data_IF_153117192074
#
_entry.id   IF_153117192074
#
_cell.length_a   1.000
_cell.length_b   1.000
_cell.length_c   1.000
_cell.angle_alpha   90.00
_cell.angle_beta   90.00
_cell.angle_gamma   90.00
#
_symmetry.space_group_name_H-M   'P 1'
#
loop_
_entity.id
_entity.type
_entity.pdbx_description
1 polymer ?
#
# COMPACT_ATOMS: atom_id res chain seq x y z
N UNK A 1 -9.39 -3.15 -11.37
CA UNK A 1 -9.26 -4.57 -11.73
C UNK A 1 -7.83 -5.36 -11.62
N UNK A 2 -7.63 -5.77 -11.00
CA UNK A 2 -6.75 -6.89 -10.62
C UNK A 2 -6.74 -7.69 -9.58
N UNK A 3 -6.96 -8.86 -9.66
CA UNK A 3 -6.84 -10.16 -8.18
C UNK A 3 -5.44 -10.52 -8.26
N UNK A 4 -5.13 -11.40 -7.03
CA UNK A 4 -4.44 -12.74 -7.18
C UNK A 4 -3.35 -12.12 -5.80
N UNK A 5 -3.52 -12.99 -5.15
CA UNK A 5 -2.64 -14.00 -4.48
C UNK A 5 -3.39 -14.34 -3.38
N UNK A 6 -4.13 -15.39 -3.24
CA UNK A 6 -3.45 -17.29 -3.24
C UNK A 6 -3.03 -17.66 -2.42
N UNK A 7 -4.01 -18.12 -1.34
CA UNK A 7 -4.12 -18.90 -0.37
C UNK A 7 -3.49 -20.04 -0.66
N UNK A 8 -2.21 -20.83 0.07
CA UNK A 8 -1.73 -21.91 -0.50
C UNK A 8 -1.65 -22.18 0.90
N UNK A 9 -2.36 -23.24 1.27
CA UNK A 9 -2.77 -24.26 2.00
C UNK A 9 -3.01 -25.78 1.07
N UNK A 10 -2.14 -26.70 1.09
CA UNK A 10 -2.63 -27.90 0.25
C UNK A 10 -1.57 -29.33 1.16
N UNK A 11 -2.11 -29.54 1.86
CA UNK A 11 -1.74 -31.12 2.61
C UNK A 11 -2.67 -32.17 1.80
N UNK A 12 -2.04 -32.47 1.06
CA UNK A 12 -2.20 -34.09 -0.05
C UNK A 12 -1.72 -34.61 0.48
N UNK A 13 -2.77 -35.71 2.06
CA UNK A 13 -2.29 -37.21 1.83
C UNK A 13 -2.92 -37.92 0.71
N UNK A 14 -1.86 -38.66 0.00
CA UNK A 14 -1.96 -39.82 -0.77
C UNK A 14 -2.12 -40.88 -0.12
N UNK A 15 -3.03 -41.87 0.27
CA UNK A 15 -3.43 -42.96 0.31
C UNK A 15 -3.52 -43.78 -1.29
N UNK A 16 -2.37 -44.55 -1.61
CA UNK A 16 -3.02 -45.43 -2.66
C UNK A 16 -3.33 -47.08 -2.08
N UNK A 17 -4.61 -46.85 -2.41
CA UNK A 17 -4.87 -48.31 -3.15
C UNK A 17 -4.32 -48.95 -4.02
N UNK A 18 -4.59 -50.76 -2.86
CA UNK A 18 -4.04 -51.59 -3.91
C UNK A 18 -5.01 -51.96 -5.16
N UNK A 19 -3.65 -52.36 -6.43
CA UNK A 19 -4.61 -53.53 -7.27
C UNK A 19 -3.24 -53.69 -7.92
N UNK A 20 -2.97 -55.10 -7.29
CA UNK A 20 -2.40 -56.45 -7.86
C UNK A 20 -2.14 -57.76 -7.71
N UNK A 21 -3.28 -58.53 -9.18
CA UNK A 21 -3.06 -60.12 -8.85
C UNK A 21 -2.65 -61.24 -7.94
N UNK A 22 -3.78 -61.99 -8.03
CA UNK A 22 -3.81 -63.31 -7.22
C UNK A 22 -2.61 -63.99 -8.42
N UNK A 23 -1.56 -64.71 -8.02
CA UNK A 23 -0.95 -65.90 -8.77
C UNK A 23 -1.44 -66.99 -7.72
N UNK A 24 -2.13 -68.07 -7.96
CA UNK A 24 -1.94 -69.08 -7.41
C UNK A 24 -1.09 -70.02 -8.04
N UNK A 25 -0.12 -70.33 -6.44
CA UNK A 25 0.53 -71.59 -6.23
C UNK A 25 0.02 -72.29 -5.06
N UNK A 26 -0.25 -73.06 -4.89
CA UNK A 26 -0.26 -73.92 -3.62
C UNK A 26 1.00 -74.54 -3.38
N UNK A 27 1.84 -74.25 -2.59
CA UNK A 27 2.62 -74.81 -2.47
C UNK A 27 2.79 -74.82 -0.51
N UNK A 28 2.29 -76.38 0.12
CA UNK A 28 2.44 -76.33 1.52
C UNK A 28 3.53 -75.80 1.78
N UNK A 29 4.11 -75.30 1.93
CA UNK A 29 5.07 -75.15 3.31
C UNK A 29 4.57 -74.37 4.71
N UNK A 30 4.22 -75.47 5.25
CA UNK A 30 4.08 -75.34 7.14
C UNK A 30 5.05 -74.17 7.67
N UNK A 31 4.93 -73.17 7.18
CA UNK A 31 5.66 -72.16 7.60
C UNK A 31 5.22 -71.93 9.26
N UNK A 32 5.35 -72.56 10.61
CA UNK A 32 5.09 -72.05 11.62
C UNK A 32 5.75 -71.19 12.09
N UNK A 33 4.60 -69.67 11.80
CA UNK A 33 4.48 -68.47 12.36
C UNK A 33 4.93 -68.64 13.82
N UNK A 34 6.35 -68.17 14.16
CA UNK A 34 6.62 -67.43 15.40
C UNK A 34 5.75 -66.42 15.25
N UNK A 35 5.12 -66.70 16.56
CA UNK A 35 4.10 -65.38 16.70
C UNK A 35 5.61 -64.69 17.84
N UNK A 36 6.14 -64.12 16.89
CA UNK A 36 7.48 -62.81 17.31
C UNK A 36 6.49 -61.67 18.01
N UNK A 37 6.44 -61.99 19.39
CA UNK A 37 5.88 -61.03 20.13
C UNK A 37 5.25 -59.70 18.99
N UNK A 38 3.85 -60.10 18.67
CA UNK A 38 3.44 -59.00 18.22
C UNK A 38 2.81 -57.84 19.06
N UNK A 39 2.68 -56.85 19.10
CA UNK A 39 2.34 -55.73 20.45
C UNK A 39 0.96 -56.12 20.08
N UNK A 40 0.11 -56.08 22.02
CA UNK A 40 -1.31 -56.18 21.90
C UNK A 40 -2.18 -55.46 20.90
N UNK A 41 -2.92 -55.78 20.56
CA UNK A 41 -3.75 -54.63 19.53
C UNK A 41 -4.49 -53.48 20.83
N UNK A 42 -4.22 -52.50 20.33
CA UNK A 42 -4.48 -51.16 21.08
C UNK A 42 -6.22 -51.09 21.98
N UNK A 43 -5.98 -50.74 22.96
CA UNK A 43 -7.74 -51.47 23.52
C UNK A 43 -8.52 -49.98 23.44
N UNK A 44 -9.54 -50.20 23.10
CA UNK A 44 -10.59 -48.94 23.36
C UNK A 44 -9.98 -48.01 23.67
N UNK A 45 -9.68 -48.04 25.22
CA UNK A 45 -9.43 -46.76 25.75
C UNK A 45 -8.01 -46.07 25.28
N UNK A 46 -7.48 -46.57 24.86
CA UNK A 46 -5.94 -45.89 23.87
C UNK A 46 -6.63 -45.31 22.76
N UNK A 47 -7.26 -45.94 21.94
CA UNK A 47 -8.20 -45.37 20.76
C UNK A 47 -8.64 -43.66 21.05
N UNK A 48 -9.84 -44.41 22.22
CA UNK A 48 -10.28 -43.20 22.92
C UNK A 48 -9.41 -41.85 23.34
N UNK A 49 -8.60 -42.45 23.74
CA UNK A 49 -7.49 -41.32 24.18
C UNK A 49 -6.65 -40.66 23.21
N UNK A 50 -6.52 -41.59 21.82
CA UNK A 50 -5.82 -40.73 21.21
C UNK A 50 -6.41 -39.87 19.99
N UNK A 51 -7.93 -40.18 19.87
CA UNK A 51 -8.91 -38.91 19.17
C UNK A 51 -9.38 -38.10 20.17
N UNK A 52 -9.22 -37.91 21.52
CA UNK A 52 -9.49 -37.16 22.54
C UNK A 52 -8.47 -36.34 22.08
N UNK A 53 -6.86 -36.87 22.32
CA UNK A 53 -5.73 -35.95 22.05
C UNK A 53 -5.92 -35.31 20.46
N UNK A 54 -6.40 -36.10 19.42
CA UNK A 54 -6.72 -34.97 18.19
C UNK A 54 -7.33 -33.92 18.25
N UNK A 55 -8.48 -33.98 18.56
CA UNK A 55 -9.66 -33.27 19.01
C UNK A 55 -8.95 -31.92 19.99
N UNK A 56 -8.29 -31.96 20.90
CA UNK A 56 -7.97 -30.97 21.57
C UNK A 56 -6.66 -30.23 21.03
N UNK A 57 -5.86 -30.83 20.13
CA UNK A 57 -4.80 -30.56 19.61
C UNK A 57 -5.57 -29.64 18.22
N UNK A 58 -7.15 -30.04 17.30
CA UNK A 58 -7.53 -29.45 16.27
C UNK A 58 -8.48 -28.33 17.01
N UNK A 59 -8.60 -28.77 18.70
CA UNK A 59 -9.59 -27.08 19.21
C UNK A 59 -8.01 -26.33 19.46
N UNK A 60 -7.10 -26.26 20.04
CA UNK A 60 -6.13 -25.20 19.85
C UNK A 60 -5.46 -24.74 18.27
N UNK A 61 -5.59 -25.27 17.25
CA UNK A 61 -5.54 -24.94 16.62
C UNK A 61 -6.36 -24.08 15.51
N UNK A 62 -7.71 -24.24 15.74
CA UNK A 62 -8.56 -23.52 15.29
C UNK A 62 -8.91 -22.16 16.05
N UNK A 63 -8.47 -22.48 18.07
CA UNK A 63 -8.39 -21.26 18.38
C UNK A 63 -7.44 -20.33 18.20
N UNK A 64 -6.09 -20.47 17.55
CA UNK A 64 -4.68 -19.98 17.07
C UNK A 64 -5.56 -19.35 15.65
N UNK A 65 -6.26 -19.97 14.83
CA UNK A 65 -6.73 -19.48 13.36
C UNK A 65 -7.49 -18.16 13.50
N UNK A 66 -8.84 -18.33 14.43
CA UNK A 66 -9.44 -16.94 14.67
C UNK A 66 -8.68 -16.10 15.60
N UNK A 67 -7.55 -16.39 16.24
CA UNK A 67 -7.00 -15.25 16.85
C UNK A 67 -6.36 -14.42 15.90
N UNK A 68 -5.48 -15.24 14.81
CA UNK A 68 -4.92 -14.69 13.63
C UNK A 68 -5.64 -13.90 12.44
N UNK A 69 -7.46 -14.73 12.20
CA UNK A 69 -8.27 -13.71 11.92
C UNK A 69 -8.59 -12.75 12.19
N UNK A 70 -8.90 -12.74 13.84
CA UNK A 70 -9.41 -11.48 14.05
C UNK A 70 -8.25 -10.42 13.90
N UNK A 71 -6.98 -10.44 14.20
CA UNK A 71 -5.25 -9.29 13.99
C UNK A 71 -5.55 -9.02 12.95
N UNK A 72 -5.83 -10.27 11.70
CA UNK A 72 -5.95 -9.71 10.38
C UNK A 72 -7.05 -8.66 9.95
N UNK A 73 -8.40 -9.15 9.99
CA UNK A 73 -9.29 -8.06 10.40
C UNK A 73 -9.23 -6.25 11.07
N UNK A 74 -8.43 -6.29 12.09
CA UNK A 74 -8.13 -4.85 12.08
C UNK A 74 -6.81 -4.58 11.86
N UNK A 75 -5.65 -4.85 11.15
CA UNK A 75 -5.37 -4.72 10.38
C UNK A 75 -6.07 -4.26 9.18
N UNK A 76 -6.65 -4.45 8.63
CA UNK A 76 -7.38 -4.47 7.22
C UNK A 76 -8.41 -3.07 7.51
N UNK A 77 -8.67 -2.75 8.32
CA UNK A 77 -9.53 -2.03 9.07
C UNK A 77 -8.49 -0.84 9.32
N UNK A 78 -7.64 -0.95 9.48
CA UNK A 78 -6.30 0.19 9.70
C UNK A 78 -6.22 0.85 8.37
N UNK A 79 -5.44 0.06 7.73
CA UNK A 79 -5.37 0.36 6.13
C UNK A 79 -6.37 1.04 5.32
N UNK A 80 -7.63 0.18 5.42
CA UNK A 80 -8.74 0.80 5.26
C UNK A 80 -8.89 2.74 5.11
N UNK A 81 -8.61 3.04 6.77
CA UNK A 81 -8.67 4.25 7.09
C UNK A 81 -7.60 5.15 6.16
N UNK A 82 -6.38 4.53 6.48
CA UNK A 82 -5.27 5.10 5.89
C UNK A 82 -5.52 5.54 4.28
N UNK A 83 -6.24 4.61 3.12
CA UNK A 83 -6.54 4.63 2.25
C UNK A 83 -7.48 5.48 1.62
N UNK A 84 -8.10 6.22 2.35
CA UNK A 84 -9.10 7.30 2.38
C UNK A 84 -8.99 8.09 2.74
N UNK A 85 -7.68 8.40 3.80
CA UNK A 85 -7.20 9.55 4.33
C UNK A 85 -6.05 9.98 2.59
N UNK A 86 -5.39 9.04 2.32
CA UNK A 86 -4.25 9.24 1.38
C UNK A 86 -5.14 9.52 0.20
N UNK A 87 -6.19 9.08 0.01
CA UNK A 87 -7.27 9.35 -1.68
C UNK A 87 -7.69 10.73 -1.28
N UNK A 88 -8.41 11.13 -0.04
CA UNK A 88 -8.41 12.41 0.16
C UNK A 88 -7.47 13.67 -0.27
N UNK A 89 -6.08 13.33 0.38
CA UNK A 89 -4.55 14.00 0.11
C UNK A 89 -4.29 14.20 -1.35
N UNK A 90 -4.37 13.25 -2.16
CA UNK A 90 -4.53 13.04 -3.33
C UNK A 90 -5.24 13.93 -4.21
N UNK A 91 -7.02 13.42 -3.88
CA UNK A 91 -7.40 14.19 -4.55
C UNK A 91 -7.57 16.22 -4.31
N UNK A 92 -7.31 16.68 -3.05
CA UNK A 92 -6.96 17.90 -3.22
C UNK A 92 -5.86 18.11 -3.86
N UNK A 93 -4.85 17.80 -4.12
CA UNK A 93 -3.22 17.81 -4.76
C UNK A 93 -3.92 18.04 -6.44
N UNK A 94 -4.40 16.86 -6.80
CA UNK A 94 -4.93 16.76 -7.73
C UNK A 94 -5.78 18.75 -8.66
N UNK A 95 -6.36 18.97 -7.10
CA UNK A 95 -7.32 19.84 -8.16
C UNK A 95 -6.15 21.41 -7.65
N UNK A 96 -4.84 21.00 -7.40
CA UNK A 96 -3.97 22.42 -7.55
C UNK A 96 -2.96 22.13 -8.68
N UNK A 97 -2.30 21.01 -8.88
CA UNK A 97 -1.85 20.70 -9.66
C UNK A 97 -1.95 19.72 -11.27
N UNK A 98 -1.82 20.56 -12.44
CA UNK A 98 -2.11 19.87 -13.21
C UNK A 98 -0.91 19.06 -14.33
N UNK A 99 -0.81 18.36 -15.00
CA UNK A 99 0.10 18.11 -16.39
C UNK A 99 -0.81 18.17 -17.30
N UNK A 100 -0.67 18.88 -18.30
CA UNK A 100 -1.29 18.93 -19.88
C UNK A 100 -0.46 19.05 -20.53
N UNK A 101 -0.46 18.45 -21.79
CA UNK A 101 0.77 18.57 -23.05
C UNK A 101 2.15 19.16 -22.40
N UNK A 102 2.51 18.46 -21.60
CA UNK A 102 4.00 18.65 -21.08
C UNK A 102 4.08 20.26 -20.28
N UNK A 103 2.80 20.63 -20.18
CA UNK A 103 3.23 22.23 -19.13
C UNK A 103 2.23 21.26 -17.66
N UNK A 104 3.06 21.99 -17.05
CA UNK A 104 2.72 22.14 -15.48
C UNK A 104 2.09 23.41 -15.34
N UNK A 105 1.06 23.12 -14.88
CA UNK A 105 -0.21 24.05 -14.35
C UNK A 105 -0.37 23.71 -12.78
N UNK A 106 0.33 24.84 -12.39
CA UNK A 106 -0.02 24.97 -10.80
C UNK A 106 -1.43 25.87 -10.06
N UNK A 107 -1.90 25.92 -10.15
CA UNK A 107 -3.43 26.90 -9.58
C UNK A 107 -3.72 26.76 -7.98
N UNK A 108 -3.24 27.98 -7.84
CA UNK A 108 -3.60 28.57 -6.49
C UNK A 108 -4.26 29.83 -6.44
N UNK A 109 -5.20 30.29 -5.30
CA UNK A 109 -5.51 31.68 -5.33
C UNK A 109 -4.53 32.73 -4.79
N UNK A 110 -3.31 32.65 -3.90
CA UNK A 110 -2.48 32.89 -3.81
C UNK A 110 -1.24 32.05 -3.49
N UNK A 111 -0.26 32.21 -3.58
CA UNK A 111 1.09 31.78 -3.66
C UNK A 111 2.19 32.83 -2.74
N UNK A 112 2.10 32.65 -1.40
CA UNK A 112 2.85 33.29 -0.66
C UNK A 112 4.25 33.28 -0.46
N UNK A 113 5.77 33.95 -0.84
CA UNK A 113 7.10 33.23 -1.10
C UNK A 113 8.27 34.22 -0.57
N UNK A 114 7.99 33.78 0.83
CA UNK A 114 9.29 34.71 1.54
C UNK A 114 10.69 33.29 1.52
N UNK A 115 11.44 34.78 0.84
CA UNK A 115 12.60 33.95 0.25
C UNK A 115 13.44 35.52 0.32
N UNK A 116 15.17 35.19 0.98
CA UNK A 116 15.79 36.54 1.03
C UNK A 116 16.13 37.07 -1.06
N UNK A 117 16.03 35.58 -1.99
CA UNK A 117 16.21 36.06 -3.23
C UNK A 117 15.16 34.81 -3.75
N UNK A 118 14.26 35.13 -4.51
CA UNK A 118 13.91 34.72 -5.48
C UNK A 118 14.28 34.94 -6.91
N UNK A 119 14.90 33.85 -7.84
CA UNK A 119 15.78 33.78 -9.00
C UNK A 119 14.59 33.19 -10.15
N UNK A 120 14.12 33.58 -11.16
CA UNK A 120 13.21 33.38 -11.95
C UNK A 120 13.90 33.30 -13.34
N UNK A 121 14.55 31.95 -14.36
CA UNK A 121 14.97 31.95 -15.05
C UNK A 121 14.11 31.27 -16.31
N UNK A 122 13.39 32.13 -17.19
CA UNK A 122 12.98 31.95 -18.63
C UNK A 122 12.42 32.40 -19.73
N UNK A 123 12.95 32.02 -20.70
CA UNK A 123 12.92 32.84 -22.27
C UNK A 123 11.57 34.12 -21.90
N UNK A 124 10.57 33.85 -21.29
CA UNK A 124 9.64 34.58 -20.81
C UNK A 124 9.02 34.93 -19.67
N UNK A 125 8.62 35.62 -18.95
CA UNK A 125 8.00 35.58 -17.57
C UNK A 125 6.82 36.61 -18.16
N UNK A 126 5.18 36.48 -18.00
CA UNK A 126 4.09 36.90 -17.87
C UNK A 126 3.52 37.26 -16.73
N UNK A 127 3.11 38.42 -16.72
CA UNK A 127 2.21 38.65 -15.04
C UNK A 127 1.43 39.57 -15.55
N UNK A 128 0.12 38.57 -15.54
CA UNK A 128 -1.27 39.14 -16.21
C UNK A 128 -1.35 39.69 -14.66
N UNK A 129 -2.09 41.26 -14.57
CA UNK A 129 -2.67 42.01 -13.62
C UNK A 129 -1.49 43.38 -12.90
N UNK A 130 -1.80 43.60 -11.95
CA UNK A 130 -1.53 44.47 -10.61
C UNK A 130 0.04 43.86 -10.48
N UNK A 131 1.68 44.56 -10.72
CA UNK A 131 2.72 43.93 -10.12
C UNK A 131 2.70 45.30 -9.45
N UNK A 132 3.52 45.26 -8.03
CA UNK A 132 4.45 45.64 -7.21
C UNK A 132 5.25 45.58 -6.97
N UNK A 133 6.51 47.00 -7.09
CA UNK A 133 7.76 46.52 -6.44
C UNK A 133 8.50 47.70 -5.99
N UNK A 134 8.30 46.79 -4.52
CA UNK A 134 9.44 47.58 -3.70
C UNK A 134 11.07 47.77 -4.11
N UNK A 135 11.90 48.87 -4.40
CA UNK A 135 12.71 48.87 -4.75
C UNK A 135 13.08 49.12 -6.25
N UNK A 136 14.35 48.77 -6.82
CA UNK A 136 14.66 49.31 -7.74
C UNK A 136 14.18 48.30 -8.95
N UNK A 137 13.68 48.28 -10.08
CA UNK A 137 13.30 47.50 -11.60
C UNK A 137 14.74 48.12 -12.61
N UNK A 138 15.68 47.15 -12.64
CA UNK A 138 16.83 47.28 -13.30
C UNK A 138 16.24 46.65 -14.90
N UNK A 139 16.65 47.32 -15.41
CA UNK A 139 16.53 46.36 -16.96
C UNK A 139 16.86 47.31 -18.34
N UNK A 140 16.91 46.27 -19.55
CA UNK A 140 17.82 46.74 -20.66
C UNK A 140 17.20 47.31 -21.34
N UNK A 141 15.74 47.32 -21.83
CA UNK A 141 14.53 48.24 -22.86
C UNK A 141 13.44 48.06 -21.54
N UNK A 142 12.71 49.18 -21.29
CA UNK A 142 11.40 49.06 -21.32
C UNK A 142 10.43 50.09 -21.89
N UNK A 143 9.92 48.59 -22.64
CA UNK A 143 8.72 49.03 -23.24
C UNK A 143 7.28 49.34 -22.73
N UNK A 144 6.73 50.21 -22.52
CA UNK A 144 5.29 50.63 -22.42
C UNK A 144 4.47 51.53 -22.85
N UNK A 145 3.19 51.38 -22.92
CA UNK A 145 1.85 51.74 -24.01
C UNK A 145 2.02 53.62 -22.87
N UNK A 146 1.59 52.72 -21.54
CA UNK A 146 1.94 54.64 -20.97
C UNK A 146 2.85 54.52 -19.61
N UNK A 147 3.48 55.93 -19.21
CA UNK A 147 3.48 55.91 -18.05
C UNK A 147 3.18 57.02 -17.34
N UNK A 148 2.41 56.53 -16.01
CA UNK A 148 2.02 58.21 -15.59
C UNK A 148 2.96 57.68 -14.06
N UNK A 149 3.78 58.87 -13.68
CA UNK A 149 4.87 59.22 -12.84
C UNK A 149 4.92 60.46 -12.20
N UNK A 150 4.50 60.46 -11.00
CA UNK A 150 4.42 61.18 -9.81
C UNK A 150 5.67 61.06 -9.03
N UNK A 151 6.69 62.52 -9.92
CA UNK A 151 8.15 62.78 -9.24
C UNK A 151 7.71 63.30 -7.90
N UNK A 152 7.95 63.06 -6.57
CA UNK A 152 7.93 63.63 -5.77
C UNK A 152 9.85 64.49 -5.69
N UNK A 153 10.06 65.57 -6.14
CA UNK A 153 10.61 66.46 -5.77
C UNK A 153 11.22 66.99 -4.50
N UNK A 154 11.62 66.66 -3.42
CA UNK A 154 12.06 66.77 -2.19
C UNK A 154 13.18 67.85 -2.46
N UNK A 155 12.36 69.25 -1.50
CA UNK A 155 13.28 70.64 -1.70
C UNK A 155 12.77 71.95 -2.69
N UNK A 156 11.78 71.54 -3.65
CA UNK A 156 10.83 72.51 -4.33
C UNK A 156 10.22 72.86 -2.95
N UNK A 157 10.47 73.92 -2.12
CA UNK A 157 9.66 74.84 -1.49
C UNK A 157 8.38 75.59 -2.39
N UNK A 158 7.57 75.65 -1.56
CA UNK A 158 6.77 76.38 -1.44
C UNK A 158 7.24 77.52 -1.52
N UNK A 159 7.04 78.50 -2.70
CA UNK A 159 7.49 79.88 -2.28
C UNK A 159 5.81 80.38 -2.41
N UNK A 160 4.84 80.65 -1.55
CA UNK A 160 4.10 81.33 -1.69
C UNK A 160 4.26 82.70 -1.65
#
# INVERSE_FOLDING_TARGET
MKPVLSLALLFVMTVPGLTAELVSSSQSNVVRFQTENLPPAPTIEERLAELTAVVQAQSAQIDQLKQQLQTQANVIESHSTEIAEVTSSLTSLAQVIGFEDGMLSINFTEIAIQADLLRLSAAAVDISGNTEIDGYVEAKSVITKSVISESYTPGAGNIW
#
